data_IF_522498973062
#
_entry.id   IF_522498973062
#
_cell.length_a   1.000
_cell.length_b   1.000
_cell.length_c   1.000
_cell.angle_alpha   90.00
_cell.angle_beta   90.00
_cell.angle_gamma   90.00
#
_symmetry.space_group_name_H-M   'P 1'
#
loop_
_entity.id
_entity.type
_entity.pdbx_description
1 polymer ?
#
# COMPACT_ATOMS: atom_id res chain seq x y z
N UNK A 1 3.95 1.70 -17.83
CA UNK A 1 4.57 1.93 -16.59
C UNK A 1 5.06 0.09 -16.52
N UNK A 2 5.46 -0.18 -16.07
CA UNK A 2 6.41 -1.37 -15.59
C UNK A 2 5.46 -2.43 -14.78
N UNK A 3 5.16 -3.46 -15.75
CA UNK A 3 4.41 -4.61 -14.59
C UNK A 3 4.45 -5.50 -13.56
N UNK A 4 4.04 -5.35 -12.28
CA UNK A 4 4.51 -5.63 -11.42
C UNK A 4 4.50 -7.25 -11.02
N UNK A 5 3.82 -7.74 -12.31
CA UNK A 5 3.23 -9.25 -12.05
C UNK A 5 4.56 -9.86 -13.03
N UNK A 6 4.96 -9.06 -13.59
CA UNK A 6 6.39 -10.06 -14.38
C UNK A 6 7.49 -10.23 -13.19
N UNK A 7 7.92 -9.85 -12.50
CA UNK A 7 8.82 -10.01 -11.17
C UNK A 7 8.09 -10.98 -10.24
N UNK A 8 6.93 -11.06 -9.84
CA UNK A 8 6.41 -12.27 -9.20
C UNK A 8 6.81 -13.31 -9.70
N UNK A 9 6.63 -13.36 -11.03
CA UNK A 9 7.04 -14.57 -11.69
C UNK A 9 8.29 -15.33 -12.10
N UNK A 10 8.86 -13.85 -12.28
CA UNK A 10 10.30 -14.17 -12.05
C UNK A 10 11.02 -14.36 -10.39
N UNK A 11 10.57 -14.53 -9.84
CA UNK A 11 10.63 -14.65 -8.18
C UNK A 11 10.61 -15.92 -8.02
N UNK A 12 9.57 -16.47 -8.61
CA UNK A 12 9.10 -17.56 -8.54
C UNK A 12 9.98 -18.66 -9.44
N UNK A 13 10.31 -18.31 -10.61
CA UNK A 13 11.16 -19.25 -11.33
C UNK A 13 12.66 -19.33 -10.56
N UNK A 14 12.96 -18.03 -9.95
CA UNK A 14 14.43 -17.99 -9.68
C UNK A 14 14.47 -18.58 -8.38
N UNK A 15 13.58 -18.92 -7.40
CA UNK A 15 13.60 -19.29 -5.94
C UNK A 15 14.66 -18.50 -4.99
N UNK A 16 13.83 -17.59 -5.47
CA UNK A 16 14.91 -16.03 -4.84
C UNK A 16 14.79 -15.74 -3.74
N UNK A 17 14.69 -15.51 -2.77
CA UNK A 17 13.94 -14.46 -1.38
C UNK A 17 14.47 -12.83 -1.15
N UNK A 18 16.04 -13.18 -2.20
CA UNK A 18 16.89 -11.51 -2.22
C UNK A 18 16.41 -11.52 -3.65
N UNK A 19 15.04 -12.11 -4.64
CA UNK A 19 15.32 -10.86 -5.71
C UNK A 19 14.48 -9.65 -5.49
N UNK A 20 15.06 -8.54 -6.40
CA UNK A 20 14.96 -7.17 -6.71
C UNK A 20 14.26 -7.21 -7.89
N UNK A 21 13.44 -6.09 -7.87
CA UNK A 21 12.90 -5.75 -9.54
C UNK A 21 14.44 -4.36 -9.98
N UNK A 22 14.64 -4.69 -10.91
CA UNK A 22 15.55 -3.54 -11.61
C UNK A 22 15.08 -2.35 -11.38
N UNK A 23 16.32 -1.34 -11.25
CA UNK A 23 15.97 0.39 -11.01
C UNK A 23 15.37 0.69 -11.77
N UNK A 24 14.73 0.72 -12.58
CA UNK A 24 14.02 1.25 -13.94
C UNK A 24 12.96 1.01 -13.59
N UNK A 25 12.36 0.04 -13.31
CA UNK A 25 11.10 -0.54 -12.69
C UNK A 25 10.65 -0.07 -11.72
N UNK A 26 11.56 0.06 -10.79
CA UNK A 26 11.37 0.97 -9.66
C UNK A 26 11.16 2.25 -9.04
N UNK A 27 11.61 3.03 -10.70
CA UNK A 27 11.62 4.12 -10.74
C UNK A 27 10.27 4.96 -11.38
N UNK A 28 9.80 4.40 -12.43
CA UNK A 28 8.46 3.92 -12.76
C UNK A 28 7.66 3.78 -11.68
N UNK A 29 7.98 2.90 -10.59
CA UNK A 29 6.35 3.02 -9.72
C UNK A 29 6.89 4.05 -8.47
N UNK A 30 8.03 4.96 -8.64
CA UNK A 30 7.97 5.87 -7.61
C UNK A 30 7.74 7.10 -8.20
N UNK A 31 7.50 7.36 -9.64
CA UNK A 31 6.92 8.22 -10.73
C UNK A 31 4.91 7.96 -10.58
N UNK A 32 4.91 6.53 -10.64
CA UNK A 32 3.19 6.25 -10.30
C UNK A 32 2.81 7.23 -8.76
N UNK A 33 3.70 6.44 -7.83
CA UNK A 33 3.27 6.72 -6.08
C UNK A 33 3.46 8.32 -5.83
N UNK A 34 4.27 9.23 -6.68
CA UNK A 34 3.54 10.72 -6.54
C UNK A 34 2.51 11.04 -7.00
N UNK A 35 2.44 10.54 -8.57
CA UNK A 35 0.98 10.87 -8.58
C UNK A 35 -0.69 10.19 -7.97
N UNK A 36 -0.25 9.40 -7.38
CA UNK A 36 -1.31 8.89 -6.31
C UNK A 36 -0.95 9.27 -5.17
N UNK A 37 0.33 10.17 -4.97
CA UNK A 37 -0.11 11.03 -3.58
C UNK A 37 -0.50 12.67 -3.86
N UNK A 38 -0.18 12.80 -4.87
CA UNK A 38 -0.70 14.12 -5.42
C UNK A 38 -2.50 13.86 -5.50
N UNK A 39 -2.90 12.96 -6.06
CA UNK A 39 -4.58 12.58 -6.32
C UNK A 39 -5.02 12.28 -5.28
N UNK A 40 -4.25 11.79 -4.21
CA UNK A 40 -5.16 11.56 -2.92
C UNK A 40 -5.31 12.91 -2.17
N UNK A 41 -4.26 13.73 -1.94
CA UNK A 41 -3.97 14.94 -1.84
C UNK A 41 -5.00 15.60 -1.76
N UNK A 42 -5.32 15.85 -3.39
CA UNK A 42 -6.25 16.75 -3.99
C UNK A 42 -7.86 15.95 -3.28
N UNK A 43 -7.61 15.18 -2.81
CA UNK A 43 -9.27 14.39 -2.87
C UNK A 43 -9.57 14.53 -1.24
N UNK A 44 -8.05 14.76 -0.58
CA UNK A 44 -8.45 15.32 1.12
C UNK A 44 -7.93 13.77 2.12
N UNK A 45 -7.03 13.03 1.53
CA UNK A 45 -6.46 12.35 1.76
C UNK A 45 -4.72 12.89 2.22
N UNK A 46 -4.08 12.86 3.04
CA UNK A 46 -2.81 13.39 2.88
C UNK A 46 -2.30 11.74 3.04
N UNK A 47 -1.79 11.77 2.05
CA UNK A 47 -0.74 10.20 2.08
C UNK A 47 0.79 10.65 1.50
N UNK A 48 1.73 9.62 3.01
CA UNK A 48 3.61 9.96 2.48
C UNK A 48 3.93 8.70 1.73
N UNK A 49 4.51 8.76 0.73
CA UNK A 49 5.21 7.85 -0.26
C UNK A 49 6.11 7.36 0.78
N UNK A 50 6.19 6.43 0.64
CA UNK A 50 7.92 4.99 1.46
C UNK A 50 8.10 4.50 0.43
N UNK A 51 9.75 4.32 0.34
CA UNK A 51 10.46 2.97 -0.56
C UNK A 51 10.30 1.74 0.56
N UNK A 52 10.70 1.00 -0.20
CA UNK A 52 11.36 -0.46 0.58
C UNK A 52 11.87 -0.76 1.65
N UNK A 53 12.93 0.32 1.93
CA UNK A 53 13.71 0.75 2.97
C UNK A 53 12.29 1.41 4.42
N UNK A 54 11.51 0.74 4.29
CA UNK A 54 10.59 1.20 5.75
C UNK A 54 11.21 1.73 7.02
N UNK A 55 11.24 2.75 6.72
CA UNK A 55 11.96 3.35 8.36
C UNK A 55 11.08 2.45 9.79
N UNK A 56 11.88 2.32 10.41
CA UNK A 56 12.02 1.32 11.97
C UNK A 56 10.65 1.61 12.50
N UNK A 57 9.70 2.99 12.16
CA UNK A 57 8.44 3.10 12.72
C UNK A 57 7.66 4.05 11.49
N UNK A 58 6.52 3.49 11.12
CA UNK A 58 6.01 4.23 9.53
C UNK A 58 5.26 5.17 10.30
N UNK A 59 5.24 6.53 9.77
CA UNK A 59 4.60 7.63 9.83
C UNK A 59 3.14 7.34 9.97
N UNK A 60 2.41 8.13 11.01
CA UNK A 60 1.21 8.21 11.05
C UNK A 60 0.02 8.51 10.16
N UNK A 61 -1.01 7.55 9.45
CA UNK A 61 -1.90 8.03 8.07
C UNK A 61 -1.25 6.91 7.14
N UNK A 62 -2.14 7.73 6.12
CA UNK A 62 -2.03 7.05 4.64
C UNK A 62 -0.76 7.18 4.02
N UNK A 63 -0.38 5.76 2.95
CA UNK A 63 0.48 5.40 2.82
C UNK A 63 0.73 4.95 1.13
N UNK A 64 1.55 5.22 0.47
CA UNK A 64 1.90 5.01 -1.20
C UNK A 64 3.30 4.30 -0.80
N UNK A 65 3.33 2.85 -0.92
CA UNK A 65 4.32 1.87 -0.56
C UNK A 65 5.04 2.07 -2.04
N UNK A 66 6.11 1.93 -2.02
CA UNK A 66 7.35 0.90 -3.60
C UNK A 66 7.79 0.36 -3.36
N UNK A 67 7.60 -1.10 -3.56
CA UNK A 67 8.15 -2.27 -3.55
C UNK A 67 8.88 -2.78 -4.35
N UNK A 68 10.28 -2.57 -4.03
CA UNK A 68 11.42 -3.74 -4.84
C UNK A 68 11.44 -5.31 -4.98
N UNK A 69 11.08 -5.83 -3.73
CA UNK A 69 10.69 -6.88 -3.63
C UNK A 69 9.19 -7.07 -3.31
N UNK A 70 8.70 -8.80 -3.63
CA UNK A 70 7.61 -8.90 -3.16
C UNK A 70 6.48 -8.14 -2.19
N UNK A 71 5.67 -7.13 -2.52
CA UNK A 71 4.50 -7.92 -3.75
C UNK A 71 5.09 -6.71 -4.36
N UNK A 72 5.80 -6.25 -5.12
CA UNK A 72 6.79 -5.65 -6.08
C UNK A 72 5.15 -3.97 -6.72
N UNK A 73 5.82 -3.27 -6.92
CA UNK A 73 5.08 -1.97 -7.38
C UNK A 73 4.31 -1.55 -6.28
N UNK A 74 3.19 -0.82 -6.30
CA UNK A 74 2.82 0.26 -5.75
C UNK A 74 1.51 -0.04 -5.46
N UNK A 75 1.49 0.06 -4.03
CA UNK A 75 0.50 -0.43 -2.92
C UNK A 75 0.21 0.94 -2.00
N UNK A 76 -1.30 0.48 -1.50
CA UNK A 76 -1.70 1.63 -0.01
C UNK A 76 -1.83 0.77 0.79
N UNK A 77 -1.43 1.98 1.89
CA UNK A 77 -1.65 1.10 3.10
C UNK A 77 -1.96 2.68 3.95
N UNK A 78 -2.54 2.04 5.52
CA UNK A 78 -2.95 3.12 6.25
C UNK A 78 -2.04 2.88 7.86
N UNK A 79 -1.51 3.38 8.65
CA UNK A 79 -0.99 3.25 9.67
C UNK A 79 -2.14 4.22 10.93
N UNK A 80 -3.07 3.72 11.46
CA UNK A 80 -3.79 4.28 12.63
C UNK A 80 -2.93 4.71 13.73
N UNK A 81 -3.20 6.16 13.78
CA UNK A 81 -2.40 6.68 15.09
C UNK A 81 -2.70 5.95 16.35
N UNK A 82 -4.17 5.61 17.01
CA UNK A 82 -4.17 4.29 18.18
C UNK A 82 -3.06 3.39 18.14
N UNK A 83 -2.61 2.99 17.49
CA UNK A 83 -1.39 1.51 17.44
C UNK A 83 -0.14 2.11 17.93
N UNK A 84 0.07 3.38 18.00
CA UNK A 84 1.43 4.00 18.84
C UNK A 84 1.17 4.02 19.87
N UNK A 85 -0.12 3.79 20.40
CA UNK A 85 -0.78 4.48 21.80
C UNK A 85 -0.42 3.29 22.78
N UNK A 86 0.17 3.82 24.07
CA UNK A 86 0.72 2.83 25.36
C UNK A 86 -0.40 1.66 25.32
N UNK A 87 -2.02 2.37 24.97
CA UNK A 87 -2.92 1.78 25.93
C UNK A 87 -3.28 1.02 24.55
N UNK A 88 -3.53 0.93 23.43
CA UNK A 88 -3.39 -0.18 22.58
C UNK A 88 -2.10 -1.10 22.26
N UNK A 89 -0.97 -0.94 22.82
CA UNK A 89 -0.19 -1.94 22.89
C UNK A 89 0.02 -2.45 23.55
N UNK A 90 -0.74 -2.60 25.20
CA UNK A 90 -0.60 -3.05 26.56
C UNK A 90 -2.11 -3.98 26.37
N UNK A 91 -2.93 -3.45 25.51
CA UNK A 91 -4.35 -4.72 25.21
C UNK A 91 -3.81 -5.45 24.41
N UNK A 92 -2.87 -5.21 23.41
CA UNK A 92 -2.46 -6.61 22.45
C UNK A 92 -1.90 -7.39 22.86
N UNK A 93 -0.74 -6.45 23.47
CA UNK A 93 -0.10 -8.06 24.43
C UNK A 93 -0.66 -8.95 25.68
N UNK A 94 -1.74 -8.31 26.34
CA UNK A 94 -2.36 -8.81 27.17
C UNK A 94 -3.27 -9.75 26.58
N UNK A 95 -3.70 -9.87 25.19
CA UNK A 95 -4.58 -10.86 24.23
C UNK A 95 -6.18 -10.63 25.00
N UNK A 96 -6.42 -9.45 25.86
CA UNK A 96 -7.90 -9.39 26.50
C UNK A 96 -8.76 -8.47 25.71
N UNK A 97 -8.70 -8.23 24.33
CA UNK A 97 -9.16 -7.78 23.19
C UNK A 97 -8.91 -8.09 21.74
N UNK A 98 -9.79 -9.07 21.17
CA UNK A 98 -10.10 -9.77 19.90
C UNK A 98 -10.99 -8.05 19.01
N UNK A 99 -11.57 -7.57 19.84
CA UNK A 99 -12.89 -6.81 19.43
C UNK A 99 -12.41 -5.05 19.32
N UNK A 100 -10.71 -4.68 19.68
CA UNK A 100 -9.86 -3.79 19.36
C UNK A 100 -9.08 -3.90 18.33
N UNK A 101 -8.50 -5.00 18.08
CA UNK A 101 -7.75 -4.98 16.99
C UNK A 101 -8.75 -5.62 15.57
N UNK A 102 -9.65 -6.17 15.91
CA UNK A 102 -10.73 -6.17 15.14
C UNK A 102 -11.31 -4.80 14.45
N UNK A 103 -11.69 -4.34 14.83
CA UNK A 103 -11.85 -2.92 15.01
C UNK A 103 -11.08 -1.88 14.13
N UNK A 104 -9.38 -1.65 15.04
CA UNK A 104 -8.68 -0.94 13.95
C UNK A 104 -8.37 -1.56 12.57
N UNK A 105 -8.69 -2.87 12.31
CA UNK A 105 -8.39 -3.25 11.22
C UNK A 105 -9.59 -3.02 10.36
N UNK A 106 -10.80 -3.09 10.52
CA UNK A 106 -12.03 -3.19 9.77
C UNK A 106 -11.63 -1.48 9.46
N UNK A 107 -11.27 -0.39 10.09
CA UNK A 107 -11.15 1.03 10.23
C UNK A 107 -10.03 1.06 8.83
N UNK A 108 -8.95 0.73 8.93
CA UNK A 108 -8.12 0.58 8.20
C UNK A 108 -8.29 0.09 6.81
N UNK A 109 -9.04 -1.35 7.24
CA UNK A 109 -9.75 -1.46 5.48
C UNK A 109 -10.98 -0.12 4.86
N UNK A 110 -11.19 0.50 5.68
CA UNK A 110 -12.51 1.15 5.16
C UNK A 110 -11.92 1.86 4.57
N UNK A 111 -10.74 2.96 5.02
CA UNK A 111 -10.46 3.82 4.58
C UNK A 111 -9.44 3.47 3.28
N UNK A 112 -8.69 2.44 3.27
CA UNK A 112 -7.80 1.83 2.60
C UNK A 112 -8.38 1.60 1.00
N UNK A 113 -9.96 0.69 1.36
CA UNK A 113 -10.72 1.12 -0.08
C UNK A 113 -11.47 2.26 -0.32
N UNK A 114 -11.62 3.05 0.38
CA UNK A 114 -11.73 4.58 0.32
C UNK A 114 -10.93 5.30 -0.89
N UNK A 115 -9.96 5.28 -0.51
CA UNK A 115 -8.40 6.05 -1.31
C UNK A 115 -8.41 5.14 -2.37
N UNK A 116 -8.56 3.55 -2.41
CA UNK A 116 -8.41 2.84 -3.70
C UNK A 116 -9.89 3.47 -4.70
N UNK A 117 -11.49 3.46 -4.25
CA UNK A 117 -12.35 4.07 -4.68
C UNK A 117 -12.44 5.43 -5.80
N UNK A 118 -11.49 6.51 -4.39
CA UNK A 118 -10.89 7.78 -5.15
C UNK A 118 -10.11 7.60 -6.21
N UNK A 119 -8.92 6.56 -6.25
CA UNK A 119 -8.47 6.44 -7.44
C UNK A 119 -9.08 6.13 -8.41
N UNK A 120 -9.38 5.32 -8.29
CA UNK A 120 -10.40 4.16 -9.64
C UNK A 120 -11.24 5.55 -10.36
N UNK A 121 -11.70 5.95 -9.52
CA UNK A 121 -12.78 7.40 -10.17
C UNK A 121 -11.77 8.18 -10.75
N UNK A 122 -10.60 8.72 -10.17
CA UNK A 122 -9.51 9.77 -10.92
C UNK A 122 -9.02 8.85 -12.09
N UNK A 123 -9.57 7.65 -12.60
CA UNK A 123 -9.09 6.91 -13.62
C UNK A 123 -7.96 5.94 -13.28
N UNK A 124 -7.28 6.30 -12.39
CA UNK A 124 -6.04 5.06 -12.58
C UNK A 124 -7.01 3.75 -12.26
N UNK A 125 -5.73 2.80 -12.89
CA UNK A 125 -5.88 1.32 -13.35
C UNK A 125 -5.68 0.67 -11.55
N UNK A 126 -6.63 0.20 -11.06
CA UNK A 126 -6.39 -0.09 -9.54
C UNK A 126 -6.75 -1.78 -9.33
N UNK A 127 -5.99 -2.54 -8.64
CA UNK A 127 -6.47 -3.75 -8.24
C UNK A 127 -6.41 -4.05 -6.47
N UNK A 128 -7.74 -4.90 -6.44
CA UNK A 128 -7.41 -5.65 -5.22
C UNK A 128 -7.17 -7.18 -5.05
N UNK A 129 -5.87 -7.38 -4.57
CA UNK A 129 -5.19 -8.58 -5.28
C UNK A 129 -5.28 -9.27 -4.01
N UNK A 130 -6.03 -10.47 -3.55
CA UNK A 130 -6.71 -11.37 -2.80
C UNK A 130 -5.47 -12.04 -2.65
N UNK A 131 -4.23 -11.94 -1.33
CA UNK A 131 -3.83 -13.02 -1.07
C UNK A 131 -4.56 -14.23 -0.19
N UNK A 132 -3.70 -15.44 0.25
CA UNK A 132 -4.27 -16.67 1.05
C UNK A 132 -4.82 -16.12 2.47
N UNK A 133 -5.67 -17.02 3.11
CA UNK A 133 -6.38 -16.05 4.07
C UNK A 133 -6.98 -14.97 4.30
N UNK A 134 -7.14 -14.32 3.63
CA UNK A 134 -7.93 -13.44 3.95
C UNK A 134 -7.46 -11.55 4.15
N UNK A 135 -6.49 -11.88 3.59
CA UNK A 135 -5.23 -10.91 3.76
C UNK A 135 -5.47 -10.35 1.99
N UNK A 136 -5.85 -8.96 1.86
CA UNK A 136 -5.71 -8.12 0.31
C UNK A 136 -4.66 -7.14 0.28
N UNK A 137 -3.68 -6.81 -0.94
CA UNK A 137 -3.32 -5.49 -0.86
C UNK A 137 -4.16 -4.91 -1.86
N UNK A 138 -3.80 -3.30 -1.58
CA UNK A 138 -4.79 -2.82 -2.77
C UNK A 138 -3.52 -1.75 -3.69
N UNK A 139 -3.81 -2.55 -4.96
CA UNK A 139 -2.82 -1.77 -5.61
C UNK A 139 -2.99 -0.97 -6.76
N UNK A 140 -2.15 -0.10 -7.02
CA UNK A 140 -2.12 0.97 -8.00
C UNK A 140 -1.22 0.46 -9.34
N UNK A 141 -1.94 0.36 -10.57
CA UNK A 141 -0.83 -0.41 -11.15
C UNK A 141 -0.59 0.74 -12.92
N UNK A 142 -1.17 1.56 -13.06
CA UNK A 142 -1.08 2.29 -14.23
C UNK A 142 -1.53 3.52 -13.75
N UNK A 143 -0.94 4.84 -14.16
CA UNK A 143 -1.89 6.44 -14.00
C UNK A 143 -3.31 6.13 -15.02
N UNK A 144 -4.55 7.38 -15.04
CA UNK A 144 -4.76 7.57 -15.93
C UNK A 144 -4.82 7.70 -17.08
N UNK A 145 -5.30 6.84 -17.86
CA UNK A 145 -5.07 7.48 -19.34
C UNK A 145 -5.72 8.64 -19.93
N UNK A 146 -6.70 9.08 -19.64
CA UNK A 146 -7.06 10.18 -19.64
C UNK A 146 -6.89 11.73 -18.64
N UNK A 147 -6.29 11.76 -18.27
CA UNK A 147 -6.62 12.76 -17.09
C UNK A 147 -7.47 13.54 -17.19
N UNK A 148 -8.08 13.63 -16.09
CA UNK A 148 -9.14 14.29 -15.61
C UNK A 148 -8.84 15.73 -15.31
N UNK A 149 -8.91 16.75 -16.17
CA UNK A 149 -8.78 18.35 -16.28
C UNK A 149 -9.60 19.04 -14.99
#
# INVERSE_FOLDING_TARGET
MTDPFRFYRELHLADDPTYRAPQDAVDSWRELAEQVRVELARMGFPVTVLSAEMPESKPVGGHVLVHQMEPFGVTLDWHAPVRDSRSYIEKVLNQEQYGLIMYVSLATEVIIRAMLDVLKEAGFRVLIDHRERHSYLCRVLEPPRFPMV
#
